data_IF_460458632733
#
_entry.id   IF_460458632733
#
_cell.length_a   1.000
_cell.length_b   1.000
_cell.length_c   1.000
_cell.angle_alpha   90.00
_cell.angle_beta   90.00
_cell.angle_gamma   90.00
#
_symmetry.space_group_name_H-M   'P 1'
#
loop_
_entity.id
_entity.type
_entity.pdbx_description
1 polymer ?
#
# COMPACT_ATOMS: atom_id res chain seq x y z
N UNK A 1 7.39 -10.05 11.41
CA UNK A 1 6.40 -9.88 10.40
C UNK A 1 6.15 -11.03 9.78
N UNK A 2 5.06 -11.01 9.23
CA UNK A 2 4.27 -11.96 9.10
C UNK A 2 4.36 -11.76 7.00
N UNK A 3 4.08 -10.60 6.75
CA UNK A 3 4.35 -10.67 5.13
C UNK A 3 4.67 -8.91 4.83
N UNK A 4 4.61 -8.11 4.06
CA UNK A 4 4.86 -7.23 3.91
C UNK A 4 5.08 -7.06 1.83
N UNK A 5 4.67 -5.96 1.82
CA UNK A 5 5.13 -5.33 0.10
C UNK A 5 5.29 -4.19 -0.33
N UNK A 6 6.53 -3.91 -1.04
CA UNK A 6 6.33 -2.43 -1.71
C UNK A 6 5.11 -1.65 -2.77
N UNK A 7 4.72 -0.54 -1.84
CA UNK A 7 3.84 -0.04 -3.31
C UNK A 7 4.75 0.83 -4.26
N UNK A 8 3.76 1.35 -4.58
CA UNK A 8 4.24 2.68 -5.74
C UNK A 8 4.78 3.46 -5.67
N UNK A 9 4.21 4.35 -4.28
CA UNK A 9 4.12 5.44 -3.90
C UNK A 9 4.01 5.05 -2.18
N UNK A 10 3.99 6.18 -0.97
CA UNK A 10 3.31 6.13 0.40
C UNK A 10 2.29 5.53 0.38
N UNK A 11 1.89 4.67 1.43
CA UNK A 11 0.67 4.11 1.65
C UNK A 11 -0.15 5.55 2.38
N UNK A 12 -1.42 5.34 2.30
CA UNK A 12 -2.03 6.57 2.08
C UNK A 12 -3.46 6.51 3.02
N UNK A 13 -4.24 6.70 3.85
CA UNK A 13 -4.72 6.73 4.82
C UNK A 13 -5.20 5.20 5.44
N UNK A 14 -6.74 4.53 5.65
CA UNK A 14 -6.28 3.39 6.35
C UNK A 14 -7.12 2.41 5.35
N UNK A 15 -6.30 0.87 5.57
CA UNK A 15 -6.55 -0.35 5.00
C UNK A 15 -7.64 -0.80 5.03
N UNK A 16 -8.42 -0.95 3.96
CA UNK A 16 -9.91 -1.86 4.19
C UNK A 16 -10.16 -2.36 3.87
N UNK A 17 -11.32 -4.09 4.18
CA UNK A 17 -11.29 -5.06 3.63
C UNK A 17 -12.70 -5.32 3.28
N UNK A 18 -12.97 -6.25 2.28
CA UNK A 18 -14.30 -6.62 1.80
C UNK A 18 -14.36 -7.94 1.15
N UNK A 19 -15.16 -8.07 1.12
CA UNK A 19 -15.69 -9.30 0.34
C UNK A 19 -16.47 -9.11 -1.23
N UNK A 20 -16.06 -9.66 -2.46
CA UNK A 20 -16.42 -9.64 -3.42
C UNK A 20 -16.40 -10.95 -3.98
N UNK A 21 -17.81 -11.49 -4.68
CA UNK A 21 -17.72 -13.50 -5.44
C UNK A 21 -17.34 -14.22 -4.37
N UNK A 22 -17.62 -13.77 -3.43
CA UNK A 22 -17.07 -14.73 -2.36
C UNK A 22 -15.83 -14.83 -1.95
N UNK A 23 -14.93 -14.38 -2.52
CA UNK A 23 -13.42 -14.38 -2.11
C UNK A 23 -13.46 -12.29 -1.10
N UNK A 24 -12.16 -12.63 -0.18
CA UNK A 24 -12.03 -11.53 0.59
C UNK A 24 -10.57 -10.79 0.16
N UNK A 25 -10.93 -9.67 0.38
CA UNK A 25 -9.73 -8.64 -0.25
C UNK A 25 -9.23 -7.49 0.64
N UNK A 26 -8.05 -7.15 0.70
CA UNK A 26 -7.54 -5.89 1.14
C UNK A 26 -7.42 -4.46 0.25
N UNK A 27 -7.69 -3.72 0.02
CA UNK A 27 -7.53 -2.59 -0.57
C UNK A 27 -6.71 -1.35 0.16
N UNK A 28 -5.47 -0.84 -0.07
CA UNK A 28 -4.69 0.20 0.14
C UNK A 28 -4.48 1.19 -0.70
N UNK A 29 -4.70 2.00 -0.54
CA UNK A 29 -4.27 3.79 -1.33
C UNK A 29 -3.03 4.02 -1.06
N UNK A 30 -2.40 3.81 -2.35
CA UNK A 30 -1.14 4.46 -2.54
C UNK A 30 -1.00 6.13 -3.37
N UNK A 31 -0.28 6.91 -2.41
CA UNK A 31 -0.92 8.72 -2.84
C UNK A 31 0.57 9.27 -2.18
N UNK A 32 0.99 10.20 -3.45
CA UNK A 32 2.28 11.22 -3.19
C UNK A 32 0.89 12.36 -2.22
N UNK A 33 2.24 12.95 -1.06
CA UNK A 33 2.21 14.27 -0.33
C UNK A 33 1.85 13.63 1.29
N UNK A 34 0.90 14.10 1.92
CA UNK A 34 0.71 13.89 2.98
C UNK A 34 1.86 14.18 4.67
N UNK A 35 1.21 14.43 5.89
CA UNK A 35 2.50 15.22 6.63
C UNK A 35 3.47 13.85 7.19
N UNK A 36 2.62 12.45 7.61
CA UNK A 36 3.44 11.50 8.36
C UNK A 36 3.60 10.71 6.97
N UNK A 37 3.34 10.68 6.18
CA UNK A 37 3.80 9.61 5.22
C UNK A 37 4.85 10.36 4.04
N UNK A 38 5.40 11.16 4.31
CA UNK A 38 6.05 12.10 3.63
C UNK A 38 6.86 13.53 4.22
N UNK A 39 6.23 14.11 4.59
CA UNK A 39 6.55 15.73 5.10
C UNK A 39 7.40 15.12 6.32
N UNK A 40 7.37 13.73 6.98
CA UNK A 40 7.98 13.62 8.41
C UNK A 40 9.17 12.96 7.94
N UNK A 41 8.86 11.49 7.31
CA UNK A 41 10.24 11.07 6.92
C UNK A 41 11.26 12.37 6.37
N UNK A 42 10.57 13.24 4.77
CA UNK A 42 12.20 14.12 4.47
C UNK A 42 12.44 15.04 5.93
N UNK A 43 12.50 14.57 6.87
CA UNK A 43 13.12 15.94 8.00
C UNK A 43 13.71 14.70 8.71
N UNK A 44 12.88 13.52 9.25
CA UNK A 44 14.03 12.47 10.07
C UNK A 44 14.44 11.55 9.24
N UNK A 45 14.45 11.02 8.01
CA UNK A 45 15.50 10.11 7.42
C UNK A 45 14.95 10.28 5.97
N UNK A 46 15.62 11.80 5.63
CA UNK A 46 16.21 12.11 4.51
C UNK A 46 16.87 11.26 3.43
N UNK A 47 17.60 10.41 3.70
CA UNK A 47 18.17 8.99 2.99
C UNK A 47 16.94 8.19 2.26
N UNK A 48 15.37 8.27 2.91
CA UNK A 48 14.45 7.42 2.29
C UNK A 48 14.59 8.18 1.13
N UNK A 49 14.36 7.72 -0.16
CA UNK A 49 13.77 8.42 -1.37
C UNK A 49 12.57 7.48 -1.50
N UNK A 50 11.67 7.90 -2.11
CA UNK A 50 10.18 7.38 -3.21
C UNK A 50 9.74 8.63 -3.84
N UNK A 51 9.57 7.93 -4.95
CA UNK A 51 8.74 8.52 -6.55
C UNK A 51 7.70 9.74 -6.12
N UNK A 52 7.64 10.50 -6.99
CA UNK A 52 7.38 12.00 -7.02
C UNK A 52 5.52 11.17 -7.41
N UNK A 53 5.30 10.20 -8.05
CA UNK A 53 4.43 9.83 -9.13
C UNK A 53 3.80 8.28 -8.35
N UNK A 54 2.71 7.60 -8.53
CA UNK A 54 2.42 6.02 -8.34
C UNK A 54 1.34 6.43 -7.72
N UNK A 55 0.42 7.36 -7.75
CA UNK A 55 -1.00 7.34 -7.09
C UNK A 55 -1.81 6.40 -7.26
N UNK A 56 -2.30 5.25 -6.81
CA UNK A 56 -3.06 3.99 -6.83
C UNK A 56 -3.83 3.21 -5.97
N UNK A 57 -4.77 2.42 -6.28
CA UNK A 57 -5.33 1.50 -5.16
C UNK A 57 -5.25 0.30 -5.56
N UNK A 58 -3.98 -0.55 -4.54
CA UNK A 58 -3.68 -1.64 -4.50
C UNK A 58 -4.52 -2.55 -3.54
N UNK A 59 -5.24 -3.25 -4.58
CA UNK A 59 -6.18 -4.95 -4.11
C UNK A 59 -5.18 -6.21 -4.09
N UNK A 60 -5.48 -6.34 -2.73
CA UNK A 60 -5.11 -7.79 -2.76
C UNK A 60 -5.75 -8.97 -2.17
N UNK A 61 -5.53 -10.22 -2.27
CA UNK A 61 -6.45 -11.15 -2.30
C UNK A 61 -5.27 -12.67 -2.00
N UNK A 62 -6.14 -13.42 -1.51
CA UNK A 62 -4.61 -14.71 -1.64
C UNK A 62 -4.82 -15.62 -3.14
N UNK A 63 -4.04 -15.66 -3.29
CA UNK A 63 -4.25 -16.77 -4.17
C UNK A 63 -5.29 -17.83 -3.99
N UNK A 64 -6.32 -18.11 -4.79
CA UNK A 64 -7.08 -19.31 -5.03
C UNK A 64 -6.23 -20.25 -4.96
N UNK A 65 -6.40 -21.80 -4.88
CA UNK A 65 -5.81 -23.32 -4.71
C UNK A 65 -5.66 -23.11 -6.07
N UNK A 66 -4.17 -22.62 -6.79
CA UNK A 66 -3.61 -23.12 -7.83
C UNK A 66 -3.31 -24.34 -7.79
N UNK A 67 -4.05 -25.38 -8.23
CA UNK A 67 -3.93 -26.62 -8.80
C UNK A 67 -2.02 -26.47 -9.03
N UNK A 68 -1.31 -26.71 -7.93
CA UNK A 68 0.05 -27.42 -8.21
C UNK A 68 -0.06 -28.70 -9.26
#
# INVERSE_FOLDING_TARGET
>A
LLWETRLGTSAQGFPVTFRANGEQYIAVAAGVGGGSPRRVPTLLSPEIHYPATGNALYVFKLAGSALR
#
